data_IF_653836518866
#
_entry.id   IF_653836518866
#
_cell.length_a   1.000
_cell.length_b   1.000
_cell.length_c   1.000
_cell.angle_alpha   90.00
_cell.angle_beta   90.00
_cell.angle_gamma   90.00
#
_symmetry.space_group_name_H-M   'P 1'
#
loop_
_entity.id
_entity.type
_entity.pdbx_description
1 polymer ?
#
# COMPACT_ATOMS: atom_id res chain seq x y z
N UNK A 1 -29.69 12.33 -19.05
CA UNK A 1 -28.97 11.38 -19.03
C UNK A 1 -27.31 11.41 -18.48
N UNK A 2 -26.44 12.62 -18.90
CA UNK A 2 -25.45 12.37 -18.74
C UNK A 2 -25.04 12.42 -16.93
N UNK A 3 -26.24 13.16 -16.30
CA UNK A 3 -26.02 13.26 -14.37
C UNK A 3 -25.84 12.53 -14.37
N UNK A 4 -26.43 11.19 -14.41
CA UNK A 4 -26.83 9.61 -14.50
C UNK A 4 -25.89 8.46 -14.81
N UNK A 5 -25.06 8.76 -15.96
CA UNK A 5 -24.02 8.29 -15.93
C UNK A 5 -22.89 8.32 -15.37
N UNK A 6 -22.91 9.75 -14.93
CA UNK A 6 -21.61 10.44 -14.01
C UNK A 6 -21.79 9.95 -12.57
N UNK A 7 -22.85 9.45 -12.03
CA UNK A 7 -23.61 8.87 -10.77
C UNK A 7 -22.95 7.38 -10.54
N UNK A 8 -23.26 6.84 -11.60
CA UNK A 8 -23.04 4.97 -11.50
C UNK A 8 -21.30 5.26 -12.10
N UNK A 9 -20.81 5.78 -12.80
CA UNK A 9 -19.30 5.76 -12.71
C UNK A 9 -18.75 6.43 -11.23
N UNK A 10 -19.27 7.48 -10.51
CA UNK A 10 -19.00 7.26 -9.46
C UNK A 10 -18.76 6.13 -8.35
N UNK A 11 -19.93 6.00 -8.23
CA UNK A 11 -20.42 4.72 -7.61
C UNK A 11 -19.68 3.14 -7.33
N UNK A 12 -19.21 2.98 -9.36
CA UNK A 12 -18.17 1.76 -9.30
C UNK A 12 -16.68 2.24 -9.03
N UNK A 13 -16.35 3.27 -9.33
CA UNK A 13 -14.98 3.63 -8.94
C UNK A 13 -14.75 4.37 -7.81
N UNK A 14 -15.79 4.75 -6.73
CA UNK A 14 -14.91 5.28 -5.44
C UNK A 14 -14.83 4.20 -4.45
N UNK A 15 -15.82 2.73 -4.71
CA UNK A 15 -15.30 1.64 -3.74
C UNK A 15 -14.19 1.24 -3.83
N UNK A 16 -14.06 1.03 -5.24
CA UNK A 16 -12.48 0.38 -5.76
C UNK A 16 -11.58 0.97 -5.46
N UNK A 17 -11.44 2.17 -5.25
CA UNK A 17 -10.02 3.19 -5.26
C UNK A 17 -9.88 3.03 -3.86
N UNK A 18 -10.83 3.08 -2.80
CA UNK A 18 -10.74 2.93 -1.39
C UNK A 18 -10.57 1.56 -0.70
N UNK A 19 -10.73 0.38 -1.67
CA UNK A 19 -10.14 -0.83 -1.40
C UNK A 19 -8.80 -1.11 -1.85
N UNK A 20 -8.46 -0.24 -2.71
CA UNK A 20 -6.99 -0.62 -3.25
C UNK A 20 -6.04 0.06 -2.50
N UNK A 21 -6.88 1.17 -1.68
CA UNK A 21 -5.71 2.71 -1.08
C UNK A 21 -5.15 1.57 0.26
N UNK A 22 -6.10 0.73 0.63
CA UNK A 22 -5.31 0.26 1.84
C UNK A 22 -4.28 -0.47 2.03
N UNK A 23 -4.40 -1.54 0.51
CA UNK A 23 -3.21 -1.79 -0.11
C UNK A 23 -1.66 -1.18 -0.35
N UNK A 24 -2.24 -0.11 -1.64
CA UNK A 24 -1.62 0.39 -0.93
C UNK A 24 -0.30 1.01 -0.74
N UNK A 25 -1.13 1.77 0.89
CA UNK A 25 -0.56 2.27 2.14
C UNK A 25 0.46 1.78 2.48
N UNK A 26 -0.41 -0.27 2.71
CA UNK A 26 0.41 -0.67 3.73
C UNK A 26 1.49 -1.09 3.01
N UNK A 27 1.80 -1.11 1.68
CA UNK A 27 2.77 -1.72 0.89
C UNK A 27 4.13 -0.43 1.27
N UNK A 28 3.49 0.50 1.14
CA UNK A 28 4.13 1.80 1.14
C UNK A 28 5.44 1.67 2.61
N UNK A 29 3.89 1.82 3.51
CA UNK A 29 4.48 1.72 5.08
C UNK A 29 4.93 0.67 5.05
N UNK A 30 4.90 -0.60 4.97
CA UNK A 30 6.01 -1.92 4.93
C UNK A 30 7.18 -1.97 4.22
N UNK A 31 7.32 -1.22 3.11
CA UNK A 31 8.57 -0.92 2.65
C UNK A 31 9.55 0.22 3.82
N UNK A 32 8.86 1.40 3.87
CA UNK A 32 9.69 2.49 4.66
C UNK A 32 10.36 1.91 6.13
N UNK A 33 9.23 0.76 6.77
CA UNK A 33 9.39 0.53 7.82
C UNK A 33 10.51 -0.61 7.20
N UNK A 34 10.36 -1.46 6.97
CA UNK A 34 11.61 -2.42 6.45
C UNK A 34 13.00 -2.03 6.08
N UNK A 35 12.83 -0.91 5.34
CA UNK A 35 14.46 -0.04 5.23
C UNK A 35 14.94 0.29 5.94
N UNK A 36 14.15 1.32 7.08
CA UNK A 36 14.38 1.52 8.92
C UNK A 36 15.26 1.00 9.29
N UNK A 37 14.34 -0.49 9.70
CA UNK A 37 14.93 -1.51 10.35
C UNK A 37 16.31 -2.23 9.86
N UNK A 38 16.20 -1.84 8.42
CA UNK A 38 17.44 -2.93 7.89
C UNK A 38 18.54 -1.93 8.08
N UNK A 39 18.32 -0.39 7.98
CA UNK A 39 19.66 0.83 8.28
C UNK A 39 20.29 0.62 9.22
N UNK A 40 19.12 0.63 10.17
CA UNK A 40 19.39 0.71 11.99
C UNK A 40 20.07 -0.32 12.55
N UNK A 41 19.97 -1.93 11.68
CA UNK A 41 20.60 -3.29 12.09
C UNK A 41 21.65 -3.34 11.25
N UNK A 42 22.35 -2.61 10.55
CA UNK A 42 22.77 -2.83 9.22
C UNK A 42 24.37 -3.52 10.23
N UNK A 43 24.94 -4.39 9.85
CA UNK A 43 25.55 -5.57 10.63
C UNK A 43 25.43 -6.31 11.59
N UNK A 44 24.46 -6.28 12.23
CA UNK A 44 23.43 -7.78 13.20
C UNK A 44 23.11 -8.73 12.13
N UNK A 45 23.61 -10.10 12.92
CA UNK A 45 23.31 -11.65 12.85
C UNK A 45 21.73 -12.03 12.54
N UNK A 46 21.01 -11.21 13.32
CA UNK A 46 19.38 -11.44 12.92
C UNK A 46 19.09 -10.88 12.16
N UNK A 47 19.73 -9.89 10.45
CA UNK A 47 19.34 -9.99 9.35
C UNK A 47 19.53 -11.02 8.60
N UNK A 48 20.65 -11.83 8.49
CA UNK A 48 21.45 -12.36 7.90
C UNK A 48 20.67 -13.93 7.90
N UNK A 49 19.32 -13.85 7.98
CA UNK A 49 18.29 -14.80 8.34
C UNK A 49 18.45 -15.79 6.52
N UNK A 50 18.92 -16.70 6.16
CA UNK A 50 18.85 -17.40 5.03
C UNK A 50 17.18 -17.59 4.48
N UNK A 51 17.18 -17.30 3.31
CA UNK A 51 15.85 -17.32 2.46
C UNK A 51 15.93 -18.81 2.08
#
# INVERSE_FOLDING_TARGET
MAGAIAIVVALLIFPSLVLISGGFGSAILGFFLQRDGEIRHEGSELLDIDD
#
